data_IF_115668053642
#
_entry.id   IF_115668053642
#
_cell.length_a   1.000
_cell.length_b   1.000
_cell.length_c   1.000
_cell.angle_alpha   90.00
_cell.angle_beta   90.00
_cell.angle_gamma   90.00
#
_symmetry.space_group_name_H-M   'P 1'
#
loop_
_entity.id
_entity.type
_entity.pdbx_description
1 polymer ?
#
# COMPACT_ATOMS: atom_id res chain seq x y z
N UNK A 1 -0.66 -2.96 58.91
CA UNK A 1 0.26 -3.26 57.91
C UNK A 1 0.21 -5.05 56.98
N UNK A 2 -0.48 -4.61 56.37
CA UNK A 2 -0.98 -5.65 55.80
C UNK A 2 -0.78 -5.91 53.85
N UNK A 3 0.30 -6.86 53.92
CA UNK A 3 0.91 -7.06 52.56
C UNK A 3 -0.12 -7.80 52.11
N UNK A 4 -0.91 -6.88 50.93
CA UNK A 4 -1.51 -7.79 49.76
C UNK A 4 -0.67 -7.70 48.52
N UNK A 5 0.23 -8.63 48.27
CA UNK A 5 0.84 -8.72 46.78
C UNK A 5 -0.03 -8.91 45.92
N UNK A 6 -0.60 -8.15 45.35
CA UNK A 6 -1.60 -8.18 43.78
C UNK A 6 -0.81 -9.02 43.09
N UNK A 7 -1.03 -10.38 43.27
CA UNK A 7 -0.63 -11.73 42.17
C UNK A 7 -1.09 -10.67 40.72
N UNK A 8 -0.28 -9.72 40.18
CA UNK A 8 -0.32 -9.88 39.14
C UNK A 8 -0.53 -11.16 37.68
N UNK A 9 -2.26 -11.11 37.49
CA UNK A 9 -2.66 -12.35 36.99
C UNK A 9 -1.64 -12.10 35.20
N UNK A 10 -0.90 -13.20 34.81
CA UNK A 10 -0.09 -13.44 33.44
C UNK A 10 -1.21 -12.67 32.41
N UNK A 11 -1.05 -11.71 31.82
CA UNK A 11 -1.42 -11.18 31.11
C UNK A 11 -0.27 -12.13 29.84
N UNK A 12 -1.29 -12.77 29.33
CA UNK A 12 -0.40 -13.10 27.78
C UNK A 12 -0.04 -12.18 27.31
N UNK A 13 1.08 -11.74 27.39
CA UNK A 13 2.19 -10.92 26.32
C UNK A 13 2.47 -11.75 25.21
N UNK A 14 2.11 -11.05 24.09
CA UNK A 14 1.66 -11.04 22.97
C UNK A 14 3.77 -11.50 22.35
N UNK A 15 4.57 -10.83 23.49
CA UNK A 15 5.92 -10.24 23.06
C UNK A 15 6.41 -11.49 22.88
N UNK A 16 6.15 -12.14 23.14
CA UNK A 16 6.58 -14.12 22.58
C UNK A 16 6.81 -14.67 21.79
N UNK A 17 6.40 -14.04 20.34
CA UNK A 17 6.03 -15.35 19.33
C UNK A 17 5.57 -14.29 17.94
N UNK A 18 6.89 -13.97 17.37
CA UNK A 18 6.91 -14.05 16.22
C UNK A 18 7.72 -12.50 15.43
N UNK A 19 9.20 -13.14 15.59
CA UNK A 19 10.42 -12.84 14.79
C UNK A 19 10.57 -13.01 13.38
N UNK A 20 9.49 -14.26 12.70
CA UNK A 20 8.89 -14.47 11.30
C UNK A 20 7.58 -13.16 10.74
N UNK A 21 7.02 -12.82 12.00
CA UNK A 21 5.72 -12.25 11.27
C UNK A 21 6.19 -10.05 12.05
N UNK A 22 7.24 -9.79 12.11
CA UNK A 22 7.47 -8.45 12.27
C UNK A 22 7.57 -7.71 11.07
N UNK A 23 7.23 -6.44 10.90
CA UNK A 23 6.68 -5.58 9.81
C UNK A 23 8.29 -6.03 8.54
N UNK A 24 9.15 -5.77 9.58
CA UNK A 24 10.59 -5.72 8.96
C UNK A 24 10.23 -6.96 7.95
N UNK A 25 9.84 -8.36 8.46
CA UNK A 25 10.59 -9.59 7.80
C UNK A 25 9.28 -9.44 6.29
N UNK A 26 8.58 -8.95 6.51
CA UNK A 26 7.21 -9.05 5.93
C UNK A 26 7.61 -8.52 4.58
N UNK A 27 8.51 -6.27 4.60
CA UNK A 27 9.05 -5.78 3.90
C UNK A 27 10.50 -6.65 2.48
N UNK A 28 10.95 -7.00 3.75
CA UNK A 28 12.07 -7.61 2.93
C UNK A 28 11.60 -9.00 2.13
N UNK A 29 10.36 -9.77 2.74
CA UNK A 29 9.66 -11.13 1.59
C UNK A 29 8.98 -10.47 0.64
N UNK A 30 8.05 -9.40 0.69
CA UNK A 30 7.27 -8.80 -0.18
C UNK A 30 8.54 -7.83 -1.36
N UNK A 31 9.91 -7.76 -1.01
CA UNK A 31 11.09 -7.06 -1.48
C UNK A 31 10.56 -5.42 -2.17
N UNK A 32 10.25 -4.77 -1.37
CA UNK A 32 10.09 -3.51 -1.72
C UNK A 32 10.86 -2.31 -2.34
N UNK A 33 11.26 -3.40 -3.78
CA UNK A 33 11.68 -2.56 -4.66
C UNK A 33 10.83 -1.60 -4.97
N UNK A 34 10.95 -0.59 -4.17
CA UNK A 34 10.05 0.79 -4.64
C UNK A 34 10.70 1.01 -6.60
N UNK A 35 9.42 0.62 -7.54
CA UNK A 35 10.33 0.34 -8.59
C UNK A 35 9.45 1.72 -9.06
N UNK A 36 10.45 3.01 -9.17
CA UNK A 36 9.65 4.17 -9.21
C UNK A 36 9.81 4.42 -11.21
N UNK A 37 9.01 4.84 -11.31
CA UNK A 37 8.96 5.03 -13.04
C UNK A 37 10.05 6.39 -13.63
N UNK A 38 10.37 5.73 -14.29
CA UNK A 38 11.26 6.40 -15.53
C UNK A 38 11.13 7.03 -16.59
N UNK A 39 11.17 8.15 -16.79
CA UNK A 39 11.00 9.28 -17.75
C UNK A 39 10.65 8.51 -19.13
N UNK A 40 9.76 8.87 -20.29
CA UNK A 40 9.86 7.77 -21.51
C UNK A 40 9.47 6.05 -20.88
N UNK A 41 9.63 6.32 -20.06
CA UNK A 41 8.95 4.39 -19.78
C UNK A 41 7.46 3.96 -20.24
N UNK A 42 7.16 3.17 -20.75
CA UNK A 42 5.58 1.81 -20.66
C UNK A 42 5.56 1.42 -20.00
N UNK A 43 4.30 1.34 -18.58
CA UNK A 43 3.59 0.46 -17.97
C UNK A 43 2.87 -0.06 -17.82
N UNK A 44 2.54 -0.67 -17.04
CA UNK A 44 0.94 -1.65 -16.50
C UNK A 44 0.52 -0.61 -15.57
N UNK A 45 -0.54 -0.27 -15.69
CA UNK A 45 -1.20 0.44 -14.26
C UNK A 45 -2.70 0.03 -14.12
N UNK A 46 -3.08 0.16 -12.79
CA UNK A 46 -4.07 0.28 -12.25
C UNK A 46 -5.30 1.19 -12.47
N UNK A 47 -6.85 1.18 -12.83
CA UNK A 47 -7.74 2.72 -12.61
C UNK A 47 -8.01 2.51 -11.45
N UNK A 48 -7.57 3.09 -10.44
CA UNK A 48 -7.79 3.55 -9.23
C UNK A 48 -8.73 4.44 -8.97
N UNK A 49 -9.60 5.44 -9.81
CA UNK A 49 -10.88 6.21 -9.69
C UNK A 49 -11.08 6.58 -11.15
N UNK A 50 -11.84 6.85 -11.45
CA UNK A 50 -12.76 7.82 -12.41
C UNK A 50 -13.58 9.05 -12.01
N UNK A 51 -13.22 10.01 -12.81
CA UNK A 51 -14.64 11.04 -12.41
C UNK A 51 -14.63 11.82 -14.09
N UNK A 52 -15.41 12.27 -14.42
CA UNK A 52 -15.72 12.98 -15.58
C UNK A 52 -14.77 13.97 -15.98
N UNK A 53 -13.74 13.80 -16.88
CA UNK A 53 -12.97 14.71 -17.42
C UNK A 53 -11.68 14.26 -16.84
N UNK A 54 -11.46 13.17 -16.14
CA UNK A 54 -10.29 12.31 -15.50
C UNK A 54 -10.30 11.23 -15.15
N UNK A 55 -8.92 10.47 -15.32
CA UNK A 55 -9.36 8.76 -15.01
C UNK A 55 -7.55 8.81 -14.02
N UNK A 56 -8.01 8.59 -12.63
CA UNK A 56 -6.53 8.13 -11.97
C UNK A 56 -6.30 7.03 -12.19
N UNK A 57 -4.53 6.86 -12.59
CA UNK A 57 -3.77 5.21 -12.48
C UNK A 57 -2.81 5.13 -11.47
N UNK A 58 -3.03 3.76 -10.95
CA UNK A 58 -1.79 3.82 -10.06
C UNK A 58 -0.78 2.57 -10.81
N UNK A 59 0.16 3.44 -10.70
CA UNK A 59 1.20 2.64 -11.38
C UNK A 59 2.24 1.92 -10.33
N UNK A 60 1.87 1.47 -9.32
CA UNK A 60 3.06 0.67 -8.46
C UNK A 60 3.94 1.42 -7.79
N UNK A 61 3.73 3.07 -7.36
CA UNK A 61 4.20 3.63 -6.72
C UNK A 61 3.40 4.49 -5.88
N UNK A 62 3.82 5.07 -5.09
CA UNK A 62 2.61 6.27 -4.27
C UNK A 62 2.36 7.38 -5.26
N UNK A 63 3.36 7.50 -6.42
CA UNK A 63 2.07 9.08 -6.97
C UNK A 63 1.60 7.96 -7.97
N UNK A 64 0.25 8.70 -8.76
CA UNK A 64 -0.64 8.24 -9.63
C UNK A 64 -0.34 8.76 -10.51
N UNK A 65 -0.46 8.03 -11.46
CA UNK A 65 -0.98 8.57 -13.21
C UNK A 65 -2.39 9.71 -13.28
N UNK A 66 -2.33 11.06 -14.02
CA UNK A 66 -3.49 11.80 -14.55
C UNK A 66 -3.51 11.24 -15.97
N UNK A 67 -5.03 11.00 -16.33
CA UNK A 67 -5.24 10.75 -18.11
C UNK A 67 -6.25 11.81 -17.89
N UNK A 68 -6.62 12.61 -19.26
CA UNK A 68 -7.03 13.91 -18.95
C UNK A 68 -7.62 14.08 -20.50
N UNK A 69 -8.69 15.44 -20.89
CA UNK A 69 -8.53 16.10 -22.03
C UNK A 69 -8.80 15.28 -22.98
N UNK A 70 -7.94 15.22 -24.07
CA UNK A 70 -8.49 13.99 -24.95
C UNK A 70 -8.18 12.53 -25.30
N UNK A 71 -7.20 12.44 -24.68
CA UNK A 71 -6.82 10.50 -23.60
C UNK A 71 -8.21 9.99 -23.21
N UNK A 72 -8.85 11.29 -22.50
CA UNK A 72 -10.23 10.60 -21.93
C UNK A 72 -10.99 10.22 -22.81
N UNK A 73 -11.15 11.21 -23.69
CA UNK A 73 -12.26 11.39 -24.60
C UNK A 73 -12.44 10.57 -25.71
N UNK A 74 -10.92 9.77 -25.92
CA UNK A 74 -10.70 8.50 -26.91
C UNK A 74 -10.85 7.61 -25.92
N UNK A 75 -10.91 6.95 -24.78
CA UNK A 75 -10.89 5.94 -23.93
C UNK A 75 -12.31 6.24 -24.05
N UNK A 76 -13.25 7.25 -23.52
CA UNK A 76 -14.35 7.32 -23.26
C UNK A 76 -15.44 6.84 -24.43
N UNK A 77 -14.97 7.26 -26.06
CA UNK A 77 -15.73 6.56 -26.96
C UNK A 77 -15.63 5.13 -27.86
N UNK A 78 -14.66 4.80 -26.66
CA UNK A 78 -13.86 3.11 -27.28
C UNK A 78 -15.46 2.32 -26.69
N UNK A 79 -15.87 2.54 -25.21
CA UNK A 79 -16.79 2.11 -24.68
C UNK A 79 -18.36 2.49 -24.91
#
# INVERSE_FOLDING_TARGET
>A
MDTNDAQLENGVNPETNSEENNMASLLEAEGLAIDFPTQGEIRQGFIASMTPGQILVSVGTKSEGIISGKEYELIRLMN
#
